data_IF_119480900277
#
_entry.id   IF_119480900277
#
_cell.length_a   1.000
_cell.length_b   1.000
_cell.length_c   1.000
_cell.angle_alpha   90.00
_cell.angle_beta   90.00
_cell.angle_gamma   90.00
#
_symmetry.space_group_name_H-M   'P 1'
#
loop_
_entity.id
_entity.type
_entity.pdbx_description
1 polymer ?
#
# COMPACT_ATOMS: atom_id res chain seq x y z
N UNK A 1 -6.04 15.58 -0.25
CA UNK A 1 -5.29 14.58 -0.66
C UNK A 1 -4.46 13.95 0.69
N UNK A 2 -4.67 12.72 1.07
CA UNK A 2 -4.21 11.82 1.73
C UNK A 2 -2.68 11.99 1.73
N UNK A 3 -1.85 11.89 2.87
CA UNK A 3 -0.39 11.97 2.75
C UNK A 3 0.12 11.31 2.08
N UNK A 4 -0.30 9.79 1.81
CA UNK A 4 0.55 8.94 0.61
C UNK A 4 0.45 9.63 -0.27
N UNK A 5 -0.58 9.92 -1.30
CA UNK A 5 -0.71 10.70 -2.28
C UNK A 5 0.10 12.12 -2.74
N UNK A 6 0.56 12.75 -1.27
CA UNK A 6 1.07 13.92 -1.03
C UNK A 6 2.60 13.64 -1.34
N UNK A 7 3.21 12.61 -0.85
CA UNK A 7 4.47 12.32 -1.43
C UNK A 7 4.82 11.43 -2.53
N UNK A 8 4.04 10.91 -3.14
CA UNK A 8 3.48 10.29 -4.53
C UNK A 8 4.87 10.68 -5.85
N UNK A 9 4.51 11.90 -5.70
CA UNK A 9 5.59 12.39 -6.90
C UNK A 9 6.54 12.42 -6.68
N UNK A 10 7.68 12.06 -5.29
CA UNK A 10 8.46 11.76 -5.07
C UNK A 10 9.16 10.68 -5.17
N UNK A 11 10.80 10.64 -6.47
CA UNK A 11 11.62 9.20 -6.78
C UNK A 11 12.19 8.42 -5.54
N UNK A 12 11.61 8.74 -4.39
CA UNK A 12 12.04 7.96 -3.26
C UNK A 12 11.37 6.45 -2.70
N UNK A 13 11.78 5.90 -1.95
CA UNK A 13 10.90 5.10 -1.55
C UNK A 13 10.09 5.05 -0.09
N UNK A 14 8.70 5.41 -0.27
CA UNK A 14 8.10 5.56 0.87
C UNK A 14 7.00 4.44 0.55
N UNK A 15 6.08 4.70 1.91
CA UNK A 15 4.71 4.57 2.19
C UNK A 15 4.04 4.37 3.20
N UNK A 16 2.42 3.67 3.29
CA UNK A 16 2.01 4.59 4.84
C UNK A 16 1.39 3.01 5.47
N UNK A 17 1.23 2.49 6.37
CA UNK A 17 0.58 1.90 6.92
C UNK A 17 -0.89 1.47 6.50
N UNK A 18 -1.73 0.97 6.22
CA UNK A 18 -3.35 0.41 6.42
C UNK A 18 -3.47 -0.31 7.62
N UNK A 19 -4.74 0.29 8.19
CA UNK A 19 -5.17 -0.36 9.32
C UNK A 19 -5.58 -1.76 8.37
N UNK A 20 -5.19 -2.91 9.53
CA UNK A 20 -5.95 -4.63 9.23
C UNK A 20 -7.24 -4.38 10.09
N UNK A 21 -8.45 -4.41 9.84
CA UNK A 21 -9.90 -4.60 10.44
C UNK A 21 -10.12 -5.95 10.74
N UNK A 22 -10.49 -6.56 11.66
CA UNK A 22 -11.42 -7.89 11.45
C UNK A 22 -12.34 -7.66 11.08
N UNK A 23 -12.40 -9.13 10.14
CA UNK A 23 -13.43 -9.33 9.41
C UNK A 23 -14.22 -10.42 10.16
N UNK A 24 -15.72 -11.44 9.10
CA UNK A 24 -16.34 -12.60 9.68
C UNK A 24 -15.28 -13.67 10.45
N UNK A 25 -13.92 -13.77 9.68
CA UNK A 25 -13.02 -14.78 9.87
C UNK A 25 -11.95 -14.64 10.93
N UNK A 26 -11.66 -14.98 11.56
CA UNK A 26 -10.08 -14.62 12.15
C UNK A 26 -8.89 -14.33 11.12
N UNK A 27 -8.10 -14.08 11.36
CA UNK A 27 -6.95 -13.79 10.56
C UNK A 27 -5.72 -13.68 10.96
N UNK A 28 -4.72 -14.10 10.51
CA UNK A 28 -3.12 -13.86 11.13
C UNK A 28 -2.26 -13.24 10.61
N UNK A 29 -2.93 -12.48 9.53
CA UNK A 29 -2.50 -10.91 8.79
C UNK A 29 -2.32 -10.31 10.38
N UNK A 30 -0.98 -9.65 9.97
CA UNK A 30 -0.62 -8.66 11.44
C UNK A 30 -0.39 -7.37 10.71
N UNK A 31 0.12 -6.71 9.60
CA UNK A 31 0.69 -5.84 9.03
C UNK A 31 0.10 -5.36 7.21
N UNK A 32 -0.36 -4.23 7.35
CA UNK A 32 -0.56 -3.90 5.16
C UNK A 32 -0.17 -2.52 5.43
N UNK A 33 0.41 -2.35 4.08
CA UNK A 33 1.32 -1.34 3.93
C UNK A 33 0.79 -0.96 2.46
N UNK A 34 0.55 0.24 1.98
CA UNK A 34 0.89 0.64 0.72
C UNK A 34 2.09 1.39 0.36
N UNK A 35 2.88 0.76 -0.48
CA UNK A 35 4.38 1.22 -0.74
C UNK A 35 4.31 1.23 -2.22
N UNK A 36 5.53 2.44 -2.62
CA UNK A 36 6.42 2.45 -3.91
C UNK A 36 7.74 2.68 -3.27
N UNK A 37 8.22 1.27 -4.55
CA UNK A 37 9.67 1.25 -4.30
C UNK A 37 10.53 2.06 -5.70
N UNK A 38 11.77 2.90 -5.40
CA UNK A 38 12.70 3.08 -6.86
C UNK A 38 12.12 2.29 -8.27
N UNK A 39 11.79 2.93 -8.71
CA UNK A 39 11.50 2.21 -10.02
C UNK A 39 10.35 1.33 -10.07
N UNK A 40 9.37 1.60 -9.35
CA UNK A 40 8.12 0.89 -9.96
C UNK A 40 6.98 1.63 -10.59
N UNK A 41 6.59 1.33 -11.36
CA UNK A 41 5.58 2.29 -12.38
C UNK A 41 4.08 2.49 -11.92
N UNK A 42 3.80 1.00 -10.65
CA UNK A 42 2.63 2.00 -9.57
C UNK A 42 2.85 1.43 -8.71
N UNK A 43 2.38 1.60 -7.31
CA UNK A 43 2.58 1.50 -5.96
C UNK A 43 1.74 0.20 -5.70
N UNK A 44 2.38 -0.54 -4.23
CA UNK A 44 1.43 -1.59 -4.85
C UNK A 44 0.95 -1.21 -2.77
N UNK A 45 0.10 -2.46 -2.46
CA UNK A 45 -0.13 -3.20 -1.08
C UNK A 45 0.36 -4.56 -1.20
N UNK A 46 1.26 -3.97 0.23
CA UNK A 46 2.43 -5.49 0.86
C UNK A 46 1.53 -5.66 2.38
N UNK A 47 1.40 -6.91 2.01
CA UNK A 47 1.06 -7.85 3.12
C UNK A 47 1.64 -8.50 3.98
N UNK A 48 2.14 -8.14 5.43
CA UNK A 48 2.67 -8.69 6.35
C UNK A 48 2.11 -9.99 7.30
N UNK A 49 2.60 -10.95 7.23
CA UNK A 49 2.57 -11.81 8.50
C UNK A 49 3.65 -12.32 9.43
N UNK A 50 3.77 -11.69 10.55
CA UNK A 50 4.85 -11.64 12.14
C UNK A 50 6.14 -11.27 10.84
N UNK A 51 6.24 -10.25 10.35
CA UNK A 51 7.14 -9.22 9.97
C UNK A 51 7.94 -10.04 8.49
N UNK A 52 7.11 -10.80 7.85
CA UNK A 52 7.86 -11.23 6.28
C UNK A 52 6.24 -11.05 5.48
N UNK A 53 6.92 -10.87 4.41
CA UNK A 53 6.19 -10.45 3.55
C UNK A 53 5.10 -11.75 2.97
N UNK A 54 3.92 -11.62 3.22
CA UNK A 54 2.67 -13.01 2.50
C UNK A 54 2.10 -12.34 1.34
N UNK A 55 1.86 -11.37 1.17
CA UNK A 55 1.13 -11.06 0.06
C UNK A 55 1.61 -9.91 -0.65
N UNK A 56 1.54 -9.67 -1.92
CA UNK A 56 1.69 -8.82 -2.92
C UNK A 56 0.58 -8.37 -3.51
N UNK A 57 0.49 -6.93 -4.02
CA UNK A 57 -0.31 -6.35 -5.27
C UNK A 57 -0.54 -5.07 -5.85
N UNK A 58 -0.45 -5.09 -7.26
CA UNK A 58 0.21 -3.62 -7.35
C UNK A 58 -1.88 -3.17 -7.56
N UNK A 59 -1.45 -1.59 -7.30
CA UNK A 59 -2.65 -0.70 -7.06
C UNK A 59 -2.59 0.86 -8.22
N UNK A 60 -4.17 0.95 -8.93
CA UNK A 60 -4.32 1.65 -9.57
C UNK A 60 -4.53 3.22 -8.62
N UNK A 61 -5.49 2.89 -7.70
CA UNK A 61 -6.12 3.88 -7.00
C UNK A 61 -5.81 3.80 -5.69
N UNK A 62 -5.51 5.28 -5.15
CA UNK A 62 -5.32 4.89 -3.62
C UNK A 62 -6.43 4.37 -2.64
N UNK A 63 -6.29 3.49 -1.67
CA UNK A 63 -7.27 2.93 -1.34
C UNK A 63 -7.33 4.03 -0.01
N UNK A 64 -6.83 5.02 0.49
CA UNK A 64 -7.10 6.09 1.55
C UNK A 64 -7.85 6.95 1.35
N UNK A 65 -7.89 7.38 -0.62
CA UNK A 65 -8.64 8.64 -0.57
C UNK A 65 -9.03 8.63 -2.23
N UNK A 66 -9.19 7.33 -3.57
CA UNK A 66 -9.39 6.79 -3.99
C UNK A 66 -8.78 7.59 -5.83
N UNK A 67 -7.58 8.28 -5.43
CA UNK A 67 -7.12 9.30 -6.09
C UNK A 67 -6.14 8.20 -7.40
N UNK A 68 -6.59 8.41 -8.29
CA UNK A 68 -5.92 7.23 -9.62
C UNK A 68 -4.16 7.57 -9.64
N UNK A 69 -3.54 6.72 -9.58
CA UNK A 69 -1.90 6.60 -9.18
C UNK A 69 -1.51 6.21 -10.33
N UNK A 70 -1.75 5.22 -11.43
CA UNK A 70 -1.28 5.30 -12.23
C UNK A 70 -1.26 6.38 -13.52
N UNK A 71 -0.27 7.10 -13.81
CA UNK A 71 -0.20 7.98 -14.79
C UNK A 71 -0.02 7.17 -15.96
N UNK A 72 -0.76 7.19 -17.38
CA UNK A 72 -0.50 6.68 -18.72
C UNK A 72 0.63 7.13 -19.08
#
# INVERSE_FOLDING_TARGET
MCDFCKNYSDNRIFGTDIPIKKCANETDLTDAQIMKNTGDKVPGIIIYKGCKAAGYFDIVFCPMCGRKLAEE
#
